data_IF_811863445776
#
_entry.id   IF_811863445776
#
_cell.length_a   1.000
_cell.length_b   1.000
_cell.length_c   1.000
_cell.angle_alpha   90.00
_cell.angle_beta   90.00
_cell.angle_gamma   90.00
#
_symmetry.space_group_name_H-M   'P 1'
#
loop_
_entity.id
_entity.type
_entity.pdbx_description
1 polymer ?
#
# COMPACT_ATOMS: atom_id res chain seq x y z
N UNK A 1 33.30 -4.93 -10.80
CA UNK A 1 32.26 -4.24 -11.89
C UNK A 1 32.46 -2.64 -11.65
N UNK A 2 32.86 -2.05 -12.44
CA UNK A 2 32.42 -0.29 -11.69
C UNK A 2 30.76 0.55 -12.71
N UNK A 3 30.43 0.98 -12.03
CA UNK A 3 29.17 1.41 -12.66
C UNK A 3 29.82 2.67 -13.57
N UNK A 4 29.24 2.73 -14.73
CA UNK A 4 29.66 3.97 -15.25
C UNK A 4 29.37 5.52 -14.93
N UNK A 5 28.37 5.05 -13.95
CA UNK A 5 27.37 6.22 -13.43
C UNK A 5 26.86 5.47 -12.09
N UNK A 6 27.38 6.85 -11.12
CA UNK A 6 26.61 6.86 -9.71
C UNK A 6 25.07 7.13 -9.61
N UNK A 7 24.45 5.40 -9.37
CA UNK A 7 22.97 6.02 -9.58
C UNK A 7 22.23 6.29 -8.33
N UNK A 8 23.27 6.95 -7.49
CA UNK A 8 22.64 7.98 -6.88
C UNK A 8 22.51 9.46 -6.47
N UNK A 9 22.87 9.54 -7.99
CA UNK A 9 22.90 11.05 -8.17
C UNK A 9 21.68 11.45 -8.68
N UNK A 10 20.89 11.03 -8.89
CA UNK A 10 19.35 11.16 -9.44
C UNK A 10 18.90 11.84 -8.55
N UNK A 11 19.13 11.11 -6.94
CA UNK A 11 18.47 11.38 -6.11
C UNK A 11 19.18 12.50 -5.03
N UNK A 12 20.13 13.39 -5.13
CA UNK A 12 20.85 14.72 -4.29
C UNK A 12 20.55 15.79 -4.29
N UNK A 13 19.23 16.19 -5.49
CA UNK A 13 18.35 17.34 -5.49
C UNK A 13 17.03 16.82 -5.79
N UNK A 14 16.61 15.52 -5.10
CA UNK A 14 15.16 15.06 -5.73
C UNK A 14 14.12 15.99 -4.43
N UNK A 15 13.38 16.39 -4.67
CA UNK A 15 12.10 16.35 -3.76
C UNK A 15 10.82 15.72 -3.93
N UNK A 16 10.94 14.83 -4.83
CA UNK A 16 10.15 13.72 -4.32
C UNK A 16 9.93 13.04 -3.00
N UNK A 17 8.57 12.41 -2.50
CA UNK A 17 9.00 11.78 -1.57
C UNK A 17 9.85 10.61 -1.29
N UNK A 18 9.98 9.98 -2.41
CA UNK A 18 11.10 8.94 -2.94
C UNK A 18 12.64 9.12 -2.76
N UNK A 19 12.75 10.29 -3.46
CA UNK A 19 13.91 11.26 -3.74
C UNK A 19 14.56 11.42 -1.85
N UNK A 20 13.06 12.02 -1.56
CA UNK A 20 13.41 12.49 -0.16
C UNK A 20 13.97 11.64 0.94
N UNK A 21 13.11 10.45 0.98
CA UNK A 21 13.35 9.09 1.48
C UNK A 21 15.20 8.77 1.37
N UNK A 22 15.77 9.05 0.05
CA UNK A 22 16.48 8.26 -0.39
C UNK A 22 17.54 9.54 0.00
N UNK A 23 18.13 10.61 -0.22
CA UNK A 23 18.57 11.30 0.48
C UNK A 23 18.69 11.36 2.14
N UNK A 24 17.48 10.93 2.40
CA UNK A 24 17.73 10.89 4.42
C UNK A 24 18.59 9.52 4.67
N UNK A 25 17.85 8.51 4.45
CA UNK A 25 18.21 6.93 4.35
C UNK A 25 19.12 6.35 3.67
N UNK A 26 19.97 7.03 2.53
CA UNK A 26 21.12 6.65 1.42
C UNK A 26 21.91 6.97 1.14
N UNK A 27 21.69 8.91 0.91
CA UNK A 27 22.52 9.88 1.28
C UNK A 27 23.33 10.32 2.74
N UNK A 28 22.68 9.79 3.66
CA UNK A 28 23.03 10.50 4.97
C UNK A 28 22.80 11.98 5.03
N UNK A 29 21.81 12.58 4.45
CA UNK A 29 21.75 14.13 4.07
C UNK A 29 20.70 14.50 5.46
N UNK A 30 21.02 14.11 6.85
CA UNK A 30 19.84 14.07 7.93
C UNK A 30 20.21 15.26 8.76
N UNK A 31 21.53 16.12 8.41
CA UNK A 31 21.47 17.39 9.18
C UNK A 31 21.10 18.53 8.28
N UNK A 32 21.20 18.32 7.06
CA UNK A 32 20.97 19.66 6.64
C UNK A 32 19.47 20.10 6.40
N UNK A 33 19.52 21.44 6.53
CA UNK A 33 18.25 22.63 6.87
C UNK A 33 17.44 22.67 5.63
N UNK A 34 18.30 22.46 4.47
CA UNK A 34 17.86 21.96 3.00
C UNK A 34 16.68 21.09 2.94
N UNK A 35 17.32 19.72 3.46
CA UNK A 35 16.60 18.66 3.45
C UNK A 35 15.23 18.79 4.48
N UNK A 36 15.37 19.11 5.42
CA UNK A 36 14.16 19.75 6.43
C UNK A 36 13.09 20.59 5.80
N UNK A 37 13.17 21.84 5.28
CA UNK A 37 12.92 22.55 4.39
C UNK A 37 11.95 21.77 3.10
N UNK A 38 12.37 20.77 2.52
CA UNK A 38 12.11 20.36 1.38
C UNK A 38 11.01 19.03 2.13
N UNK A 39 11.21 18.38 3.28
CA UNK A 39 10.11 17.40 3.82
C UNK A 39 8.90 17.99 3.97
N UNK A 40 9.38 19.47 5.02
CA UNK A 40 8.18 20.08 5.02
C UNK A 40 6.98 20.46 3.96
N UNK A 41 7.53 21.17 2.69
CA UNK A 41 6.78 21.62 1.78
C UNK A 41 6.43 20.40 0.99
N UNK A 42 7.18 19.08 0.86
CA UNK A 42 6.63 17.92 0.15
C UNK A 42 5.08 17.64 1.30
N UNK A 43 5.58 17.50 2.74
CA UNK A 43 4.47 16.80 3.25
C UNK A 43 3.31 18.04 2.92
N UNK A 44 3.21 18.81 3.23
CA UNK A 44 2.32 20.32 2.73
C UNK A 44 1.43 19.86 1.52
N UNK A 45 2.49 19.79 0.45
CA UNK A 45 2.02 19.33 -0.74
C UNK A 45 1.20 17.89 -1.09
N UNK A 46 1.63 17.33 -0.37
CA UNK A 46 0.85 15.95 -0.34
C UNK A 46 -0.51 16.17 0.23
N UNK A 47 -0.49 16.91 1.44
CA UNK A 47 -1.54 17.21 1.87
C UNK A 47 -2.48 17.78 1.85
N UNK A 48 -2.19 18.76 0.87
CA UNK A 48 -3.23 19.95 0.02
C UNK A 48 -4.21 19.22 -0.82
N UNK A 49 -5.39 19.86 -0.57
CA UNK A 49 -6.46 19.33 -1.61
C UNK A 49 -7.46 18.31 -0.84
N UNK A 50 -6.92 17.41 0.13
CA UNK A 50 -7.35 16.73 1.05
C UNK A 50 -9.08 16.98 0.83
N UNK A 51 -9.87 16.27 0.35
CA UNK A 51 -11.62 16.56 0.41
C UNK A 51 -11.97 16.13 2.08
N UNK A 52 -13.22 16.68 2.16
CA UNK A 52 -13.59 16.62 3.87
C UNK A 52 -14.07 15.00 4.58
N UNK A 53 -14.13 14.42 3.05
CA UNK A 53 -14.40 12.81 3.68
C UNK A 53 -12.91 12.11 3.68
N UNK A 54 -11.61 13.02 3.74
CA UNK A 54 -10.15 12.15 3.58
C UNK A 54 -9.78 12.33 2.30
N UNK A 55 -10.44 11.40 1.21
CA UNK A 55 -9.89 11.42 -0.25
C UNK A 55 -9.09 12.39 -1.13
N UNK A 56 -8.65 12.38 -1.77
CA UNK A 56 -8.20 13.24 -3.03
C UNK A 56 -9.05 12.69 -4.10
N UNK A 57 -9.50 13.88 -4.28
CA UNK A 57 -10.70 13.63 -5.90
C UNK A 57 -11.69 12.04 -6.15
N UNK A 58 -11.78 11.67 -4.70
CA UNK A 58 -12.64 10.89 -4.36
C UNK A 58 -11.99 9.62 -5.15
N UNK A 59 -10.59 9.86 -5.58
CA UNK A 59 -10.06 8.67 -6.56
C UNK A 59 -9.44 7.68 -5.36
N UNK A 60 -9.41 6.54 -4.84
CA UNK A 60 -9.14 5.21 -4.74
C UNK A 60 -7.37 5.56 -4.83
N UNK A 61 -7.04 5.65 -5.94
CA UNK A 61 -5.76 5.93 -6.79
C UNK A 61 -4.73 7.16 -6.07
N UNK A 62 -5.56 8.03 -6.43
CA UNK A 62 -4.73 9.57 -5.61
C UNK A 62 -4.47 9.65 -4.15
N UNK A 63 -5.84 8.88 -3.67
CA UNK A 63 -5.68 8.14 -2.06
C UNK A 63 -4.14 7.48 -1.74
N UNK A 64 -4.32 6.44 -2.23
CA UNK A 64 -2.98 5.47 -2.11
C UNK A 64 -1.75 6.19 -2.26
N UNK A 65 -2.03 6.78 -3.12
CA UNK A 65 -0.22 7.09 -3.82
C UNK A 65 0.13 8.71 -2.65
N UNK A 66 -1.02 9.46 -2.42
CA UNK A 66 -0.66 10.67 -1.23
C UNK A 66 -0.22 9.71 0.06
N UNK A 67 -0.74 8.77 0.08
CA UNK A 67 -0.55 7.67 2.03
C UNK A 67 0.92 7.26 1.05
N UNK A 68 1.21 6.86 0.11
CA UNK A 68 2.53 6.33 -0.08
C UNK A 68 3.37 7.50 0.11
N UNK A 69 2.99 8.58 -0.63
CA UNK A 69 4.10 9.57 -0.55
C UNK A 69 4.57 9.83 1.05
N UNK A 70 3.33 9.60 1.86
CA UNK A 70 3.04 10.29 3.29
C UNK A 70 3.85 9.05 4.26
N UNK A 71 4.33 8.32 3.61
CA UNK A 71 4.76 6.59 4.40
C UNK A 71 6.13 6.93 4.05
N UNK A 72 6.68 7.73 2.96
CA UNK A 72 7.93 8.03 2.50
C UNK A 72 8.68 8.77 3.48
N UNK A 73 7.65 9.81 4.01
CA UNK A 73 8.23 11.16 4.54
C UNK A 73 8.08 11.32 5.79
N UNK A 74 7.13 10.94 6.44
CA UNK A 74 6.35 10.95 7.71
C UNK A 74 6.35 9.87 8.65
N UNK A 75 5.81 9.14 8.12
CA UNK A 75 5.55 7.58 8.67
C UNK A 75 5.24 7.84 10.23
N UNK A 76 4.10 8.20 10.25
CA UNK A 76 3.28 8.90 11.62
C UNK A 76 1.81 8.93 11.55
N UNK A 77 1.15 8.62 12.38
CA UNK A 77 -0.31 8.67 12.72
C UNK A 77 -0.72 10.76 12.71
N UNK A 78 -1.61 11.12 11.82
CA UNK A 78 -2.19 12.28 12.33
C UNK A 78 -3.86 12.05 11.54
N UNK A 79 -4.55 13.33 11.95
CA UNK A 79 -5.62 13.23 11.41
C UNK A 79 -6.13 13.46 9.89
N UNK A 80 -5.38 14.00 8.83
CA UNK A 80 -5.51 13.76 7.67
C UNK A 80 -5.27 12.16 7.06
N UNK A 81 -4.23 11.74 7.84
CA UNK A 81 -3.62 10.01 7.38
C UNK A 81 -5.05 9.06 7.84
N UNK A 82 -5.48 9.66 8.74
CA UNK A 82 -6.23 8.75 9.60
C UNK A 82 -7.42 9.09 8.85
N UNK A 83 -8.10 10.28 8.58
CA UNK A 83 -9.50 10.19 7.83
C UNK A 83 -9.07 9.67 6.11
N UNK A 84 -8.17 9.40 5.89
CA UNK A 84 -7.83 8.43 4.31
C UNK A 84 -7.65 7.58 4.59
N UNK A 85 -7.35 6.78 6.00
CA UNK A 85 -7.26 5.43 5.86
C UNK A 85 -8.63 4.76 5.68
N UNK A 86 -9.63 5.94 7.18
CA UNK A 86 -10.54 5.57 6.94
C UNK A 86 -11.66 5.42 6.04
N UNK A 87 -11.38 6.54 4.73
CA UNK A 87 -12.17 6.39 3.58
C UNK A 87 -11.57 5.33 2.75
N UNK A 88 -10.09 4.72 2.53
CA UNK A 88 -10.04 3.72 1.88
C UNK A 88 -10.49 2.23 2.50
N UNK A 89 -10.77 2.32 3.57
CA UNK A 89 -11.11 0.97 4.37
C UNK A 89 -12.69 1.14 4.30
N UNK A 90 -13.43 1.68 4.27
CA UNK A 90 -14.54 2.20 3.32
C UNK A 90 -14.79 1.40 2.13
N UNK A 91 -14.35 2.06 1.16
CA UNK A 91 -14.24 1.63 -0.26
C UNK A 91 -13.42 0.44 -0.44
N UNK A 92 -12.69 -0.22 0.25
CA UNK A 92 -12.34 -1.45 0.35
C UNK A 92 -13.51 -2.33 0.73
N UNK A 93 -14.29 -1.75 2.16
CA UNK A 93 -15.12 -3.10 2.53
C UNK A 93 -16.35 -3.39 1.36
N UNK A 94 -16.43 -1.70 0.69
CA UNK A 94 -18.26 -1.79 -0.23
C UNK A 94 -17.92 -2.78 -1.46
N UNK A 95 -16.09 -2.61 -1.98
CA UNK A 95 -15.72 -3.32 -3.14
C UNK A 95 -14.98 -4.68 -2.88
N UNK A 96 -14.93 -4.81 -1.43
CA UNK A 96 -14.72 -6.70 -1.38
C UNK A 96 -14.94 -7.74 -1.80
N UNK A 97 -13.76 -8.60 -2.41
CA UNK A 97 -13.92 -9.44 -3.49
C UNK A 97 -14.71 -10.76 -2.63
N UNK A 98 -15.95 -11.21 -3.40
CA UNK A 98 -16.88 -11.81 -2.81
C UNK A 98 -16.57 -13.17 -3.50
N UNK A 99 -15.95 -13.67 -4.00
CA UNK A 99 -15.43 -14.97 -4.93
C UNK A 99 -14.24 -14.99 -5.38
N UNK A 100 -13.63 -16.12 -6.05
CA UNK A 100 -12.44 -16.16 -6.75
C UNK A 100 -12.90 -15.31 -7.77
N UNK A 101 -12.09 -14.62 -8.68
CA UNK A 101 -11.74 -13.83 -9.65
C UNK A 101 -11.24 -14.30 -10.68
N UNK A 102 -12.20 -15.52 -11.93
CA UNK A 102 -11.39 -16.21 -12.37
C UNK A 102 -10.44 -15.02 -14.02
N UNK A 103 -9.44 -16.05 -14.57
CA UNK A 103 -8.71 -15.26 -15.31
C UNK A 103 -9.97 -15.09 -16.87
N UNK A 104 -9.90 -13.88 -16.95
CA UNK A 104 -10.22 -12.99 -18.66
C UNK A 104 -11.75 -12.32 -17.56
N UNK A 105 -12.33 -12.32 -16.55
CA UNK A 105 -13.05 -11.58 -15.79
C UNK A 105 -12.57 -10.64 -15.00
N UNK A 106 -11.60 -9.89 -16.05
CA UNK A 106 -10.89 -8.39 -15.32
C UNK A 106 -11.52 -7.29 -15.91
N UNK A 107 -13.07 -6.76 -15.41
CA UNK A 107 -13.50 -5.34 -15.44
C UNK A 107 -12.70 -5.10 -14.42
N UNK A 108 -12.00 -3.94 -14.77
CA UNK A 108 -11.33 -2.44 -14.35
C UNK A 108 -12.75 -1.68 -13.78
N UNK A 109 -13.60 -1.62 -13.16
CA UNK A 109 -14.32 -0.35 -13.08
C UNK A 109 -14.02 0.95 -12.08
N UNK A 110 -14.92 1.54 -12.47
CA UNK A 110 -14.76 3.03 -11.92
C UNK A 110 -13.16 3.65 -12.02
N UNK A 111 -13.11 4.31 -10.64
CA UNK A 111 -11.42 4.73 -9.91
C UNK A 111 -10.25 4.35 -10.60
N UNK A 112 -10.16 2.79 -10.53
CA UNK A 112 -9.29 1.95 -11.17
C UNK A 112 -9.04 1.72 -12.58
N UNK A 113 -10.16 2.29 -13.38
CA UNK A 113 -9.96 1.61 -15.00
C UNK A 113 -9.02 2.73 -15.88
N UNK A 114 -8.19 2.41 -16.44
CA UNK A 114 -7.37 2.38 -17.42
C UNK A 114 -6.05 2.67 -16.56
N UNK A 115 -5.67 2.22 -15.29
CA UNK A 115 -4.57 1.96 -15.01
C UNK A 115 -3.47 0.97 -15.16
N UNK A 116 -2.42 1.38 -15.82
CA UNK A 116 -1.41 0.10 -16.62
C UNK A 116 -1.02 -1.00 -15.49
N UNK A 117 -1.33 -0.80 -14.55
CA UNK A 117 -0.78 -2.04 -13.20
C UNK A 117 -2.10 -2.70 -12.47
N UNK A 118 -3.53 -2.40 -13.39
CA UNK A 118 -4.44 -3.19 -11.97
C UNK A 118 -5.61 -4.00 -13.38
N UNK A 119 -4.69 -4.60 -13.93
CA UNK A 119 -4.86 -5.12 -15.01
C UNK A 119 -5.80 -6.93 -13.73
N UNK A 120 -7.32 -6.31 -13.94
CA UNK A 120 -8.19 -7.58 -13.36
C UNK A 120 -8.84 -7.78 -12.32
N UNK A 121 -7.87 -7.13 -11.47
CA UNK A 121 -8.31 -7.50 -9.65
C UNK A 121 -8.73 -6.00 -8.88
N UNK A 122 -9.57 -5.27 -9.40
CA UNK A 122 -9.16 -3.89 -8.80
C UNK A 122 -9.56 -4.45 -6.88
N UNK A 123 -10.87 -4.84 -6.84
CA UNK A 123 -10.76 -4.84 -5.41
C UNK A 123 -9.32 -6.08 -4.66
N UNK A 124 -8.98 -6.64 -4.90
CA UNK A 124 -7.68 -7.17 -4.39
C UNK A 124 -6.56 -6.56 -4.17
N UNK A 125 -6.43 -5.58 -5.39
CA UNK A 125 -5.44 -4.57 -5.18
C UNK A 125 -5.60 -3.72 -4.43
N UNK A 126 -6.75 -2.95 -4.39
CA UNK A 126 -7.26 -1.64 -3.03
C UNK A 126 -7.38 -2.70 -1.77
N UNK A 127 -7.91 -3.64 -1.71
CA UNK A 127 -7.57 -4.41 0.14
C UNK A 127 -6.18 -4.90 -0.33
N UNK A 128 -5.33 -4.96 -0.76
CA UNK A 128 -3.95 -5.11 -0.30
C UNK A 128 -3.55 -3.89 0.05
N UNK A 129 -3.38 -2.62 -1.03
CA UNK A 129 -3.00 -1.15 -0.50
C UNK A 129 -3.33 -0.96 0.50
N UNK A 130 -4.66 -0.69 0.59
CA UNK A 130 -5.50 -0.33 2.30
C UNK A 130 -4.74 -1.41 3.40
N UNK A 131 -4.68 -2.42 3.43
CA UNK A 131 -4.39 -3.27 4.64
C UNK A 131 -2.41 -2.94 4.81
N UNK A 132 -1.89 -2.53 3.80
CA UNK A 132 -0.44 -2.62 3.86
C UNK A 132 -0.50 -1.09 4.57
N UNK A 133 -0.87 -0.06 3.74
CA UNK A 133 -0.77 1.28 4.50
C UNK A 133 -1.26 1.70 5.76
N UNK A 134 -2.20 0.64 5.94
CA UNK A 134 -2.99 0.39 7.39
C UNK A 134 -2.26 0.39 8.21
N UNK A 135 -1.11 -0.87 8.16
CA UNK A 135 0.06 -1.61 8.71
C UNK A 135 1.08 -0.50 9.23
N UNK A 136 1.29 0.10 8.24
CA UNK A 136 2.70 1.00 8.26
C UNK A 136 2.51 2.38 9.08
N UNK A 137 1.17 2.41 8.79
CA UNK A 137 0.52 4.01 9.79
C UNK A 137 0.24 3.70 11.33
N UNK A 138 0.26 1.70 11.74
CA UNK A 138 -0.06 1.44 12.62
C UNK A 138 -1.69 1.41 13.45
N UNK A 139 -2.04 0.81 12.52
CA UNK A 139 -4.26 0.46 12.63
C UNK A 139 -3.97 -0.72 12.23
N UNK A 140 -2.42 -1.82 11.85
CA UNK A 140 -3.12 -3.25 11.95
C UNK A 140 -4.20 -4.29 13.18
N UNK A 141 -3.97 -2.97 14.26
CA UNK A 141 -5.04 -4.22 15.37
C UNK A 141 -6.79 -3.21 15.19
N UNK A 142 -7.01 -3.17 14.10
CA UNK A 142 -8.17 -1.87 14.35
C UNK A 142 -9.00 -3.53 13.64
N UNK A 143 -10.08 -3.57 14.57
CA UNK A 143 -11.24 -4.41 14.55
C UNK A 143 -11.37 -5.08 12.52
N UNK A 144 -11.81 -3.62 11.93
CA UNK A 144 -11.93 -3.54 10.42
C UNK A 144 -11.17 -3.92 9.95
N UNK A 145 -9.76 -3.85 10.08
CA UNK A 145 -8.39 -4.82 9.52
C UNK A 145 -8.61 -5.89 9.82
N UNK A 146 -8.54 -6.32 10.96
CA UNK A 146 -8.13 -8.18 11.40
C UNK A 146 -9.40 -8.87 10.33
N UNK A 147 -10.57 -8.24 10.11
CA UNK A 147 -11.78 -8.42 9.55
C UNK A 147 -11.26 -8.61 8.34
N UNK A 148 -11.17 -7.83 7.58
CA UNK A 148 -10.19 -7.57 6.13
C UNK A 148 -9.35 -9.26 6.18
N UNK A 149 -8.24 -9.03 7.02
CA UNK A 149 -7.12 -10.16 6.64
C UNK A 149 -7.68 -11.74 7.00
N UNK A 150 -8.84 -11.39 7.89
CA UNK A 150 -9.44 -13.01 8.32
C UNK A 150 -10.53 -13.47 7.37
N UNK A 151 -11.76 -12.46 6.38
CA UNK A 151 -11.91 -12.42 5.09
C UNK A 151 -10.74 -13.12 3.47
N UNK A 152 -9.48 -12.93 3.45
CA UNK A 152 -8.42 -13.16 2.17
C UNK A 152 -8.34 -14.12 3.07
N UNK A 153 -7.67 -14.76 4.27
CA UNK A 153 -7.85 -16.13 4.22
C UNK A 153 -8.42 -16.98 3.85
N UNK A 154 -9.80 -16.86 4.27
CA UNK A 154 -11.14 -17.81 3.85
C UNK A 154 -10.98 -17.68 1.96
N UNK A 155 -10.54 -16.65 1.51
CA UNK A 155 -10.77 -16.95 0.43
C UNK A 155 -9.91 -17.43 0.26
N UNK A 156 -8.76 -17.30 0.14
CA UNK A 156 -7.25 -18.07 0.17
C UNK A 156 -7.67 -19.75 -0.04
N UNK A 157 -7.93 -20.39 0.90
CA UNK A 157 -8.29 -21.43 1.58
C UNK A 157 -9.32 -21.99 0.56
N UNK A 158 -10.48 -21.06 0.58
CA UNK A 158 -11.20 -21.99 -0.55
C UNK A 158 -10.54 -21.72 -1.95
N UNK A 159 -9.96 -21.14 -2.80
CA UNK A 159 -9.37 -20.80 -3.88
C UNK A 159 -8.55 -21.79 -3.87
N UNK A 160 -7.72 -22.74 -2.75
CA UNK A 160 -6.92 -23.73 -2.80
C UNK A 160 -5.49 -23.15 -2.96
N UNK A 161 -5.26 -22.18 -2.31
CA UNK A 161 -4.42 -21.24 -1.98
C UNK A 161 -3.40 -20.20 -3.02
N UNK A 162 -4.93 -19.67 -3.57
CA UNK A 162 -4.93 -18.49 -4.32
C UNK A 162 -5.81 -17.19 -4.03
N UNK A 163 -5.47 -16.02 -4.51
CA UNK A 163 -6.29 -15.04 -4.07
C UNK A 163 -6.80 -14.54 -5.47
N UNK A 164 -5.94 -14.20 -6.52
CA UNK A 164 -6.38 -13.70 -7.94
C UNK A 164 -4.70 -14.21 -8.47
N UNK A 165 -4.25 -13.11 -9.34
CA UNK A 165 -3.10 -13.22 -10.51
C UNK A 165 -2.24 -13.03 -9.69
N UNK A 166 -0.78 -12.78 -10.17
CA UNK A 166 0.51 -12.40 -9.62
C UNK A 166 0.42 -10.86 -9.13
N UNK A 167 0.16 -9.91 -10.12
CA UNK A 167 0.41 -8.62 -8.74
C UNK A 167 -0.80 -8.72 -7.77
N UNK A 168 -1.85 -8.63 -7.83
CA UNK A 168 -2.85 -8.87 -6.55
C UNK A 168 -2.50 -9.98 -5.45
N UNK A 169 -1.84 -10.70 -5.70
CA UNK A 169 -1.32 -11.59 -4.40
C UNK A 169 0.02 -11.09 -4.26
N UNK A 170 0.58 -10.51 -4.55
CA UNK A 170 2.03 -9.57 -4.45
C UNK A 170 1.85 -8.25 -3.13
N UNK A 171 0.76 -7.26 -3.66
CA UNK A 171 0.34 -6.62 -2.80
C UNK A 171 -0.15 -6.79 -1.40
N UNK A 172 -1.04 -8.05 -1.30
CA UNK A 172 -1.76 -8.89 -0.46
C UNK A 172 -0.68 -9.33 0.46
N UNK A 173 0.31 -9.91 0.13
CA UNK A 173 1.89 -10.95 0.61
C UNK A 173 2.65 -9.83 1.16
N UNK A 174 2.45 -8.50 0.69
CA UNK A 174 3.64 -7.40 0.93
C UNK A 174 2.34 -6.77 2.13
N UNK A 175 1.35 -6.73 2.16
CA UNK A 175 0.87 -6.51 4.14
C UNK A 175 0.77 -7.27 4.88
N UNK A 176 0.68 -8.96 4.38
CA UNK A 176 0.80 -10.02 5.39
C UNK A 176 1.94 -10.09 5.97
N UNK A 177 3.34 -9.84 4.83
CA UNK A 177 4.23 -10.12 5.39
C UNK A 177 4.81 -8.65 6.68
N UNK A 178 4.30 -7.25 6.28
CA UNK A 178 4.71 -6.49 7.10
C UNK A 178 3.84 -6.48 8.28
N UNK A 179 2.89 -7.18 8.28
CA UNK A 179 1.64 -7.03 9.39
C UNK A 179 2.48 -8.06 10.48
N UNK A 180 3.41 -9.41 10.16
CA UNK A 180 4.12 -10.19 10.89
C UNK A 180 4.84 -10.07 11.19
N UNK A 181 5.62 -9.00 11.02
CA UNK A 181 6.78 -8.43 11.83
C UNK A 181 6.33 -7.36 13.00
N UNK A 182 5.24 -6.99 13.02
CA UNK A 182 4.89 -6.55 14.14
C UNK A 182 3.83 -7.63 15.44
N UNK A 183 4.70 -8.98 14.69
CA UNK A 183 3.46 -9.92 16.00
C UNK A 183 2.24 -10.01 16.21
N UNK A 184 1.39 -9.88 14.92
CA UNK A 184 -0.13 -9.77 14.75
C UNK A 184 -0.13 -11.41 14.93
N UNK A 185 -1.06 -11.78 15.81
CA UNK A 185 -1.42 -13.02 15.68
C UNK A 185 -2.52 -14.01 14.58
N UNK A 186 -3.02 -13.18 14.04
CA UNK A 186 -3.90 -13.56 13.02
C UNK A 186 -3.71 -13.48 12.07
N UNK A 187 -2.49 -12.97 11.63
CA UNK A 187 -1.62 -13.04 10.40
C UNK A 187 -0.93 -14.67 10.23
N UNK A 188 -0.38 -14.90 11.45
CA UNK A 188 0.20 -16.06 10.99
C UNK A 188 -0.62 -17.30 10.23
N UNK A 189 -1.95 -17.35 10.04
CA UNK A 189 -2.28 -18.44 9.46
C UNK A 189 -2.58 -17.93 7.91
N UNK A 190 -2.47 -16.81 7.84
CA UNK A 190 -2.19 -15.88 6.24
C UNK A 190 -0.99 -16.21 5.77
N UNK A 191 0.25 -15.91 6.51
CA UNK A 191 1.50 -16.16 5.60
C UNK A 191 1.49 -17.47 5.40
N UNK A 192 1.33 -18.59 6.36
CA UNK A 192 1.32 -19.85 5.94
C UNK A 192 0.48 -20.03 4.43
N UNK A 193 -0.61 -19.54 4.62
CA UNK A 193 -1.58 -19.69 3.31
C UNK A 193 -1.01 -19.18 2.00
N UNK A 194 -0.36 -18.08 2.60
CA UNK A 194 0.66 -17.48 1.47
C UNK A 194 1.84 -17.95 0.87
N UNK A 195 2.61 -18.86 2.05
CA UNK A 195 3.33 -19.62 1.53
C UNK A 195 3.06 -20.89 0.93
N UNK A 196 2.25 -21.01 1.25
CA UNK A 196 1.35 -22.33 -0.04
C UNK A 196 1.60 -21.60 -1.79
N UNK A 197 0.82 -20.00 -1.75
CA UNK A 197 0.88 -19.92 -2.78
C UNK A 197 2.41 -19.31 -3.83
N UNK A 198 3.26 -19.26 -3.11
CA UNK A 198 4.47 -19.30 -3.57
C UNK A 198 5.14 -20.47 -3.54
N UNK A 199 4.70 -21.57 -3.14
CA UNK A 199 5.27 -22.75 -3.32
C UNK A 199 4.81 -23.40 -4.85
N UNK A 200 3.24 -23.11 -5.09
CA UNK A 200 2.75 -23.62 -6.43
C UNK A 200 3.60 -22.46 -7.69
N UNK A 201 4.14 -21.51 -7.05
CA UNK A 201 4.46 -20.89 -8.49
C UNK A 201 5.92 -21.58 -8.81
N UNK A 202 6.71 -22.41 -8.35
CA UNK A 202 7.82 -23.00 -8.59
C UNK A 202 7.02 -24.38 -9.30
#
# INVERSE_FOLDING_TARGET
MRLRYNPFDIFTSSTTPAGLYARRNWLHEQTAATLKADFQETVIGLLSSQASDGSWDHSVVKTVHRLFGLHLTVRAQSEPINKALDWLLDQTLATFPRRRVVSGEHLTRGALRGQPFTGGCSGFFMTGATLFLASIFGRENDSAILEIYRRLNLLNLRNKGRWCGWSCSNNILRAFAYANQHNCPPLQDGLISAGFTLKLAE
#
